data_IF_750920881692
#
_entry.id   IF_750920881692
#
_cell.length_a   1.000
_cell.length_b   1.000
_cell.length_c   1.000
_cell.angle_alpha   90.00
_cell.angle_beta   90.00
_cell.angle_gamma   90.00
#
_symmetry.space_group_name_H-M   'P 1'
#
loop_
_entity.id
_entity.type
_entity.pdbx_description
1 polymer ?
#
# COMPACT_ATOMS: atom_id res chain seq x y z
N UNK A 1 8.43 25.82 -2.31
CA UNK A 1 7.25 25.79 -1.03
C UNK A 1 5.94 25.85 -1.65
N UNK A 2 5.42 26.95 -2.49
CA UNK A 2 3.73 26.82 -2.43
C UNK A 2 3.35 25.42 -3.52
N UNK A 3 4.03 25.34 -4.37
CA UNK A 3 3.60 24.11 -5.19
C UNK A 3 4.27 22.36 -4.55
N UNK A 4 4.62 22.35 -3.35
CA UNK A 4 5.31 21.32 -2.79
C UNK A 4 4.56 20.45 -2.44
N UNK A 5 3.70 21.46 -1.66
CA UNK A 5 2.34 20.36 -0.98
C UNK A 5 1.29 19.87 -1.67
N UNK A 6 1.12 20.64 -2.96
CA UNK A 6 0.07 20.55 -3.99
C UNK A 6 0.56 18.61 -4.69
N UNK A 7 2.03 18.76 -5.21
CA UNK A 7 2.62 17.49 -5.66
C UNK A 7 2.80 16.78 -4.38
N UNK A 8 3.07 16.41 -3.24
CA UNK A 8 2.64 15.55 -2.57
C UNK A 8 1.44 15.02 -1.89
N UNK A 9 0.54 15.88 -2.34
CA UNK A 9 -1.25 15.50 -1.90
C UNK A 9 -1.34 14.73 -3.25
N UNK A 10 -0.54 15.33 -4.49
CA UNK A 10 -1.24 14.75 -5.79
C UNK A 10 -0.88 13.28 -5.66
N UNK A 11 0.98 13.10 -5.34
CA UNK A 11 1.77 11.62 -5.29
C UNK A 11 0.52 10.40 -4.21
N UNK A 12 0.39 11.25 -3.26
CA UNK A 12 -0.48 10.46 -2.11
C UNK A 12 -2.03 10.16 -2.63
N UNK A 13 -2.73 11.21 -2.90
CA UNK A 13 -3.50 10.39 -4.01
C UNK A 13 -3.61 9.24 -4.57
N UNK A 14 -2.44 9.73 -5.38
CA UNK A 14 -2.10 8.64 -6.82
C UNK A 14 -1.69 7.06 -5.86
N UNK A 15 -1.09 7.39 -4.70
CA UNK A 15 -0.21 6.03 -4.13
C UNK A 15 -1.63 5.09 -3.72
N UNK A 16 -2.48 6.14 -3.20
CA UNK A 16 -3.85 5.36 -2.19
C UNK A 16 -4.12 4.49 -3.33
N UNK A 17 -4.82 5.05 -4.43
CA UNK A 17 -5.45 5.26 -5.64
C UNK A 17 -4.94 3.34 -6.63
N UNK A 18 -4.04 3.80 -6.59
CA UNK A 18 -2.80 2.68 -6.77
C UNK A 18 -2.93 1.02 -5.79
N UNK A 19 -2.94 1.79 -4.77
CA UNK A 19 -3.21 0.34 -3.57
C UNK A 19 -4.32 -0.41 -3.33
N UNK A 20 -5.55 0.17 -3.64
CA UNK A 20 -6.62 -0.56 -3.27
C UNK A 20 -6.30 -1.52 -4.11
N UNK A 21 -6.62 -1.38 -5.48
CA UNK A 21 -6.93 -2.40 -6.28
C UNK A 21 -5.46 -3.88 -6.57
N UNK A 22 -4.58 -3.21 -5.70
CA UNK A 22 -3.27 -3.95 -5.62
C UNK A 22 -3.55 -5.02 -4.61
N UNK A 23 -3.90 -4.23 -3.32
CA UNK A 23 -4.71 -4.87 -2.52
C UNK A 23 -5.58 -6.83 -2.50
N UNK A 24 -6.70 -5.93 -3.30
CA UNK A 24 -7.53 -6.53 -3.67
C UNK A 24 -6.62 -7.64 -4.37
N UNK A 25 -5.88 -7.46 -5.23
CA UNK A 25 -5.35 -8.54 -6.51
C UNK A 25 -4.36 -9.36 -5.28
N UNK A 26 -3.43 -8.85 -4.46
CA UNK A 26 -2.72 -9.59 -3.58
C UNK A 26 -3.38 -10.41 -2.47
N UNK A 27 -4.49 -10.03 -1.90
CA UNK A 27 -5.13 -10.64 -1.42
C UNK A 27 -5.45 -11.96 -2.03
N UNK A 28 -6.58 -11.61 -3.27
CA UNK A 28 -7.21 -12.87 -4.22
C UNK A 28 -6.32 -13.84 -4.90
N UNK A 29 -4.69 -13.43 -5.02
CA UNK A 29 -3.73 -14.37 -5.67
C UNK A 29 -3.08 -15.02 -4.61
N UNK A 30 -2.47 -14.15 -3.12
CA UNK A 30 -1.96 -14.65 -2.09
C UNK A 30 -2.56 -14.84 -0.84
N UNK A 31 -3.62 -14.45 -0.56
CA UNK A 31 -4.16 -14.41 0.98
C UNK A 31 -3.62 -13.22 1.62
N UNK A 32 -3.92 -13.39 2.91
CA UNK A 32 -3.39 -12.06 4.24
C UNK A 32 -1.79 -12.88 4.14
N UNK A 33 -1.25 -13.71 3.91
CA UNK A 33 0.12 -14.34 4.00
C UNK A 33 1.19 -13.40 3.32
N UNK A 34 0.63 -12.42 2.03
CA UNK A 34 1.49 -12.28 1.63
C UNK A 34 2.15 -10.48 2.62
N UNK A 35 1.31 -10.33 3.65
CA UNK A 35 1.86 -9.36 4.63
C UNK A 35 3.53 -8.91 5.03
N UNK A 36 4.32 -9.85 4.57
CA UNK A 36 5.68 -9.76 4.95
C UNK A 36 6.52 -9.13 3.73
N UNK A 37 5.41 -9.00 3.03
CA UNK A 37 6.36 -8.64 1.32
C UNK A 37 6.03 -6.84 1.63
N UNK A 38 4.96 -6.48 2.34
CA UNK A 38 4.31 -4.96 1.99
C UNK A 38 5.04 -4.40 3.17
N UNK A 39 5.42 -5.26 4.66
CA UNK A 39 6.48 -4.90 5.74
C UNK A 39 7.11 -4.54 5.35
N UNK A 40 8.26 -5.18 4.11
CA UNK A 40 9.79 -5.41 4.13
C UNK A 40 9.67 -3.98 3.10
N UNK A 41 8.53 -4.10 2.10
CA UNK A 41 8.93 -3.21 1.34
C UNK A 41 8.98 -1.43 2.01
N UNK A 42 7.57 -1.41 2.88
CA UNK A 42 7.07 -0.48 3.52
C UNK A 42 8.49 0.16 4.59
N UNK A 43 9.03 -0.30 5.43
CA UNK A 43 10.43 -0.08 6.11
C UNK A 43 11.57 0.26 5.19
N UNK A 44 11.61 -0.81 3.99
CA UNK A 44 12.96 -0.16 3.09
C UNK A 44 12.65 1.41 2.61
N UNK A 45 10.78 1.43 2.01
CA UNK A 45 10.42 2.86 2.02
C UNK A 45 10.83 4.24 2.86
N UNK A 46 10.25 3.85 4.13
CA UNK A 46 10.75 4.57 4.96
C UNK A 46 12.41 5.22 5.60
N UNK A 47 13.36 3.66 5.16
CA UNK A 47 14.83 3.83 5.85
C UNK A 47 15.02 5.07 3.94
N UNK A 48 14.70 4.33 3.08
CA UNK A 48 15.27 5.59 2.06
C UNK A 48 14.47 6.60 2.08
N UNK A 49 13.38 6.94 2.56
CA UNK A 49 13.02 8.65 2.71
C UNK A 49 13.85 9.70 3.57
N UNK A 50 14.49 8.60 4.72
CA UNK A 50 15.16 9.79 6.06
C UNK A 50 16.23 10.09 4.47
N UNK A 51 17.00 9.38 4.36
CA UNK A 51 18.14 9.69 3.81
C UNK A 51 18.08 10.41 1.89
N UNK A 52 17.06 11.15 1.23
CA UNK A 52 16.60 11.67 0.63
C UNK A 52 16.55 13.09 1.00
N UNK A 53 17.43 13.58 0.08
CA UNK A 53 17.87 15.49 0.21
C UNK A 53 17.28 16.42 -0.18
N UNK A 54 15.72 15.30 -1.20
CA UNK A 54 15.00 16.24 -1.79
C UNK A 54 13.51 16.05 -0.87
N UNK A 55 13.13 17.36 -0.62
CA UNK A 55 11.47 16.70 -0.21
C UNK A 55 10.69 16.24 -0.63
N UNK A 56 10.09 16.40 -2.29
CA UNK A 56 9.34 15.87 -2.75
C UNK A 56 9.78 14.40 -3.16
N UNK A 57 11.25 14.13 -3.03
CA UNK A 57 11.19 12.59 -2.43
C UNK A 57 10.84 11.76 -1.88
N UNK A 58 11.69 12.80 -0.87
CA UNK A 58 11.27 12.38 0.78
C UNK A 58 10.31 12.31 0.96
N UNK A 59 9.27 12.67 0.69
CA UNK A 59 7.86 12.72 0.98
C UNK A 59 7.22 11.55 -0.01
N UNK A 60 7.19 11.62 -1.19
CA UNK A 60 7.17 10.49 -1.51
C UNK A 60 7.58 9.02 -1.39
N UNK A 61 8.74 8.87 -0.72
CA UNK A 61 8.99 7.75 0.05
C UNK A 61 8.13 7.37 0.77
N UNK A 62 7.80 8.44 1.45
CA UNK A 62 7.33 7.87 2.78
C UNK A 62 6.12 7.75 2.89
N UNK A 63 5.82 8.56 2.37
CA UNK A 63 4.17 8.62 1.36
C UNK A 63 3.64 6.57 0.97
N UNK A 64 4.73 6.11 0.43
CA UNK A 64 4.43 5.23 -0.07
C UNK A 64 4.86 3.59 1.06
N UNK A 65 5.75 4.15 1.63
CA UNK A 65 5.62 3.54 2.49
C UNK A 65 5.05 3.30 3.67
N UNK A 66 4.84 4.32 4.44
CA UNK A 66 3.45 3.88 4.71
C UNK A 66 2.27 3.51 4.56
N UNK A 67 1.77 3.70 2.97
CA UNK A 67 0.77 3.02 2.46
C UNK A 67 0.72 1.77 2.67
N UNK A 68 2.31 1.29 2.22
CA UNK A 68 2.48 -0.19 2.02
C UNK A 68 2.15 -0.83 3.65
N UNK A 69 2.56 -0.40 4.74
CA UNK A 69 2.25 -0.56 5.78
C UNK A 69 1.11 -0.51 6.58
N UNK A 70 0.28 -0.05 5.97
CA UNK A 70 -1.12 0.45 5.90
C UNK A 70 -2.06 -0.68 5.46
N UNK A 71 -1.26 -1.12 3.87
CA UNK A 71 -1.89 -1.90 3.07
C UNK A 71 -2.08 -3.70 3.86
N UNK A 72 -1.75 -3.68 5.07
CA UNK A 72 -1.52 -4.86 5.50
C UNK A 72 -2.68 -4.64 6.61
N UNK A 73 -2.95 -3.88 6.70
CA UNK A 73 -4.29 -4.00 7.83
C UNK A 73 -5.83 -3.57 6.46
N UNK A 74 -5.77 -3.12 5.12
CA UNK A 74 -6.64 -3.63 4.36
C UNK A 74 -6.79 -4.90 3.90
N UNK A 75 -5.37 -5.55 3.92
CA UNK A 75 -5.41 -7.05 2.96
C UNK A 75 -6.23 -7.96 4.33
N UNK A 76 -6.04 -7.64 5.55
CA UNK A 76 -7.01 -8.78 6.84
C UNK A 76 -8.11 -7.65 6.22
N UNK A 77 -8.83 -7.02 6.44
CA UNK A 77 -9.99 -5.98 6.03
C UNK A 77 -10.16 -6.83 4.97
N UNK A 78 -9.80 -7.05 3.65
CA UNK A 78 -10.06 -7.67 2.71
C UNK A 78 -10.62 -8.62 2.73
N UNK A 79 -9.33 -9.66 3.32
CA UNK A 79 -10.11 -11.15 3.61
C UNK A 79 -11.45 -10.94 3.99
N UNK A 80 -11.67 -10.63 5.28
CA UNK A 80 -13.15 -10.73 5.80
C UNK A 80 -14.54 -10.18 4.94
N UNK A 81 -13.72 -9.48 3.87
CA UNK A 81 -14.77 -8.73 2.62
C UNK A 81 -15.16 -10.08 2.21
N UNK A 82 -14.13 -10.42 1.61
CA UNK A 82 -14.35 -12.07 0.98
C UNK A 82 -14.98 -13.19 1.63
N UNK A 83 -14.79 -13.31 2.71
CA UNK A 83 -15.65 -13.93 4.04
C UNK A 83 -17.29 -13.78 3.94
N UNK A 84 -17.49 -12.47 3.77
CA UNK A 84 -18.86 -11.65 3.63
C UNK A 84 -19.63 -12.02 2.35
N UNK A 85 -18.79 -12.83 1.60
CA UNK A 85 -19.24 -12.57 0.46
C UNK A 85 -19.60 -11.57 -0.82
N UNK A 86 -18.89 -10.71 -0.01
CA UNK A 86 -18.76 -9.49 -0.77
C UNK A 86 -18.06 -8.94 -2.04
N UNK A 87 -16.60 -9.87 -2.28
CA UNK A 87 -15.89 -10.70 -3.02
C UNK A 87 -15.49 -11.77 -3.64
N UNK A 88 -15.07 -12.29 -4.79
CA UNK A 88 -15.61 -13.67 -5.03
C UNK A 88 -14.06 -14.13 -4.63
N UNK A 89 -14.31 -14.93 -3.72
CA UNK A 89 -13.25 -16.19 -3.53
C UNK A 89 -12.55 -16.59 -4.79
N UNK A 90 -10.81 -16.82 -4.69
CA UNK A 90 -10.44 -17.35 -5.79
C UNK A 90 -10.75 -18.98 -5.62
N UNK A 91 -11.68 -19.33 -6.73
CA UNK A 91 -12.05 -21.03 -6.78
C UNK A 91 -10.53 -21.80 -6.93
N UNK A 92 -9.55 -21.03 -7.23
CA UNK A 92 -8.45 -22.30 -7.18
C UNK A 92 -7.08 -22.18 -5.79
N UNK A 93 -7.75 -21.57 -5.03
CA UNK A 93 -7.29 -21.97 -3.49
C UNK A 93 -8.17 -23.20 -3.26
N UNK A 94 -7.09 -24.38 -3.11
CA UNK A 94 -8.03 -25.29 -2.29
C UNK A 94 -7.11 -25.44 -0.80
#
# INVERSE_FOLDING_TARGET
>A
MAYTGIIIGFISFIAIALYHPIVIKAEYYFTKNIWPVFAIFGIMMLILSVYATQVIVSAGLAVLGITNLWSIGELVHQEKRVEKGWFPKNPKRK
#
